data_IF_450304773030
#
_entry.id   IF_450304773030
#
_cell.length_a   1.000
_cell.length_b   1.000
_cell.length_c   1.000
_cell.angle_alpha   90.00
_cell.angle_beta   90.00
_cell.angle_gamma   90.00
#
_symmetry.space_group_name_H-M   'P 1'
#
loop_
_entity.id
_entity.type
_entity.pdbx_description
1 polymer ?
#
# COMPACT_ATOMS: atom_id res chain seq x y z
N UNK A 1 -27.65 2.00 5.57
CA UNK A 1 -26.26 1.88 7.21
C UNK A 1 -25.56 3.25 6.45
N UNK A 2 -25.65 4.05 7.70
CA UNK A 2 -24.75 4.99 7.93
C UNK A 2 -23.14 4.59 8.02
N UNK A 3 -22.02 4.91 7.46
CA UNK A 3 -20.93 4.46 8.35
C UNK A 3 -20.54 4.26 9.81
N UNK A 4 -21.09 5.08 10.41
CA UNK A 4 -21.21 4.92 11.68
C UNK A 4 -21.54 3.45 12.20
N UNK A 5 -22.72 3.11 12.02
CA UNK A 5 -23.65 2.00 11.96
C UNK A 5 -22.64 0.72 11.31
N UNK A 6 -21.90 1.17 10.38
CA UNK A 6 -21.09 -0.39 9.89
C UNK A 6 -20.14 -0.21 10.54
N UNK A 7 -19.50 0.63 11.34
CA UNK A 7 -18.49 0.73 12.17
C UNK A 7 -18.90 0.08 13.79
N UNK A 8 -19.83 0.58 14.17
CA UNK A 8 -20.36 -0.09 15.27
C UNK A 8 -21.01 -1.54 15.19
N UNK A 9 -21.53 -2.10 14.25
CA UNK A 9 -21.82 -3.11 13.66
C UNK A 9 -20.13 -3.93 13.26
N UNK A 10 -19.04 -3.94 13.03
CA UNK A 10 -18.21 -4.46 12.89
C UNK A 10 -17.16 -4.79 14.03
N UNK A 11 -17.23 -3.24 15.28
CA UNK A 11 -16.46 -3.47 16.48
C UNK A 11 -17.30 -4.73 17.11
N UNK A 12 -19.24 -4.98 17.16
CA UNK A 12 -19.85 -5.89 18.00
C UNK A 12 -19.29 -7.37 17.13
N UNK A 13 -18.28 -7.90 16.35
CA UNK A 13 -18.49 -9.16 16.24
C UNK A 13 -17.43 -9.49 16.76
N UNK A 14 -17.85 -11.13 17.03
CA UNK A 14 -16.60 -11.90 17.80
C UNK A 14 -14.84 -11.29 17.80
N UNK A 15 -14.67 -11.58 15.96
CA UNK A 15 -12.84 -11.11 16.22
C UNK A 15 -12.88 -9.88 16.41
N UNK A 16 -13.58 -8.80 16.17
CA UNK A 16 -13.35 -7.59 16.54
C UNK A 16 -13.39 -7.35 18.11
N UNK A 17 -14.03 -7.95 19.19
CA UNK A 17 -14.09 -8.34 20.53
C UNK A 17 -12.29 -8.62 20.93
N UNK A 18 -12.33 -9.94 20.23
CA UNK A 18 -10.84 -10.83 20.63
C UNK A 18 -9.82 -9.91 20.29
N UNK A 19 -10.08 -9.43 19.40
CA UNK A 19 -8.59 -8.53 19.19
C UNK A 19 -8.98 -6.88 20.27
N UNK A 20 -9.75 -6.78 20.79
CA UNK A 20 -9.65 -5.74 21.86
C UNK A 20 -9.34 -5.89 22.75
N UNK A 21 -9.93 -7.40 23.44
CA UNK A 21 -9.33 -8.26 24.40
C UNK A 21 -8.07 -8.43 24.71
N UNK A 22 -7.43 -8.61 23.73
CA UNK A 22 -6.25 -8.76 23.82
C UNK A 22 -5.19 -8.10 22.76
N UNK A 23 -5.70 -6.33 23.03
CA UNK A 23 -5.17 -5.49 22.00
C UNK A 23 -3.20 -5.70 22.41
N UNK A 24 -3.22 -5.65 23.74
CA UNK A 24 -1.86 -5.32 24.54
C UNK A 24 -0.40 -6.01 23.56
N UNK A 25 -0.81 -7.75 22.89
CA UNK A 25 0.19 -8.40 22.18
C UNK A 25 -0.37 -8.54 20.59
N UNK A 26 -1.81 -8.68 20.67
CA UNK A 26 -2.66 -8.87 19.13
C UNK A 26 -1.98 -7.91 18.01
N UNK A 27 -2.46 -6.85 18.57
CA UNK A 27 -2.04 -5.50 17.77
C UNK A 27 -0.61 -5.36 17.52
N UNK A 28 0.25 -5.30 18.26
CA UNK A 28 1.53 -5.08 18.15
C UNK A 28 2.00 -6.24 17.18
N UNK A 29 1.44 -7.37 17.15
CA UNK A 29 1.96 -8.62 16.47
C UNK A 29 1.83 -8.19 14.68
N UNK A 30 0.36 -7.99 14.54
CA UNK A 30 -0.41 -7.72 13.13
C UNK A 30 0.48 -6.67 12.84
N UNK A 31 0.95 -5.49 13.32
CA UNK A 31 1.54 -4.08 13.08
C UNK A 31 2.83 -4.16 12.70
N UNK A 32 3.61 -5.38 13.09
CA UNK A 32 4.74 -6.00 13.21
C UNK A 32 4.68 -6.85 11.46
N UNK A 33 3.54 -7.74 11.69
CA UNK A 33 3.77 -8.18 9.87
C UNK A 33 3.48 -7.19 9.12
N UNK A 34 2.55 -6.58 9.06
CA UNK A 34 2.10 -5.05 8.51
C UNK A 34 3.13 -4.15 8.06
N UNK A 35 4.08 -4.24 9.08
CA UNK A 35 5.50 -3.26 8.51
C UNK A 35 6.84 -3.90 7.99
N UNK A 36 6.38 -5.54 8.54
CA UNK A 36 7.40 -6.18 7.20
C UNK A 36 7.20 -6.25 6.08
N UNK A 37 5.71 -6.31 5.68
CA UNK A 37 5.05 -6.36 4.32
C UNK A 37 5.23 -5.37 3.83
N UNK A 38 5.17 -4.05 4.35
CA UNK A 38 5.52 -2.77 3.40
C UNK A 38 7.03 -2.58 3.29
N UNK A 39 7.94 -2.86 4.03
CA UNK A 39 9.20 -3.18 3.67
C UNK A 39 9.46 -4.28 2.35
N UNK A 40 9.03 -4.81 2.30
CA UNK A 40 8.76 -6.22 1.23
C UNK A 40 8.82 -5.15 -0.24
N UNK A 41 7.13 -4.66 0.09
CA UNK A 41 6.38 -3.64 -0.53
C UNK A 41 7.70 -2.92 -1.70
N UNK A 42 7.87 -2.31 -0.26
CA UNK A 42 8.66 -1.18 -0.87
C UNK A 42 10.32 -1.40 -1.24
N UNK A 43 11.00 -2.72 -0.69
CA UNK A 43 12.00 -2.78 -1.55
C UNK A 43 11.76 -3.17 -2.96
N UNK A 44 10.71 -4.39 -3.20
CA UNK A 44 10.51 -4.66 -4.77
C UNK A 44 10.25 -3.55 -5.54
N UNK A 45 9.05 -2.45 -5.15
CA UNK A 45 9.11 -1.69 -6.10
C UNK A 45 10.41 -0.64 -6.25
N UNK A 46 10.68 -0.78 -5.19
CA UNK A 46 12.10 0.62 -5.35
C UNK A 46 13.02 -0.39 -6.12
N UNK A 47 13.62 -1.68 -6.52
CA UNK A 47 14.73 -2.83 -6.98
C UNK A 47 13.92 -2.06 -8.25
N UNK A 48 12.39 -2.58 -9.01
CA UNK A 48 11.69 -2.45 -10.60
C UNK A 48 12.07 -0.90 -11.13
N UNK A 49 12.11 -0.02 -9.84
CA UNK A 49 12.13 1.55 -10.43
C UNK A 49 13.25 1.99 -10.89
N UNK A 50 14.36 1.35 -10.01
CA UNK A 50 15.90 1.80 -10.31
C UNK A 50 16.16 0.67 -11.59
N UNK A 51 15.33 0.09 -11.95
CA UNK A 51 15.53 -1.03 -13.18
C UNK A 51 14.81 -0.16 -14.14
N UNK A 52 13.87 0.27 -14.66
CA UNK A 52 13.22 0.64 -15.06
C UNK A 52 13.96 2.61 -15.25
N UNK A 53 14.09 3.02 -14.44
CA UNK A 53 15.33 4.64 -14.53
C UNK A 53 16.30 3.89 -14.98
N UNK A 54 16.96 3.18 -14.75
CA UNK A 54 18.47 2.68 -15.76
C UNK A 54 19.66 2.88 -14.90
N UNK A 55 19.03 3.01 -13.30
CA UNK A 55 20.26 2.99 -12.57
C UNK A 55 21.20 1.88 -12.13
N UNK A 56 20.21 0.53 -12.25
CA UNK A 56 20.72 -0.52 -11.74
C UNK A 56 20.11 -2.00 -12.49
N UNK A 57 20.40 -2.61 -12.10
CA UNK A 57 19.92 -4.32 -12.84
C UNK A 57 20.08 -4.06 -14.35
N UNK A 58 21.23 -3.32 -15.14
CA UNK A 58 20.93 -3.49 -16.58
C UNK A 58 21.85 -4.66 -17.05
N UNK A 59 22.68 -5.51 -16.28
CA UNK A 59 22.63 -6.87 -16.69
C UNK A 59 21.65 -7.78 -17.14
N UNK A 60 19.92 -7.83 -16.44
CA UNK A 60 18.98 -8.13 -16.55
C UNK A 60 18.45 -7.68 -17.34
N UNK A 61 17.51 -8.21 -18.38
CA UNK A 61 16.20 -7.45 -19.31
C UNK A 61 15.30 -6.98 -17.74
N UNK A 62 14.20 -6.08 -18.07
CA UNK A 62 13.09 -5.17 -17.67
C UNK A 62 11.63 -6.87 -17.46
N UNK A 63 11.99 -7.72 -18.27
CA UNK A 63 10.99 -8.73 -18.11
C UNK A 63 11.55 -9.89 -16.77
N UNK A 64 12.87 -10.14 -16.72
CA UNK A 64 13.15 -10.91 -15.87
C UNK A 64 13.33 -10.36 -14.45
N UNK A 65 13.38 -9.09 -14.35
CA UNK A 65 13.37 -8.18 -13.16
C UNK A 65 12.07 -8.35 -12.38
N UNK A 66 11.12 -7.90 -13.74
CA UNK A 66 9.65 -8.39 -13.45
C UNK A 66 9.22 -9.02 -12.87
N UNK A 67 9.50 -10.69 -13.35
CA UNK A 67 9.62 -11.93 -12.72
C UNK A 67 10.78 -12.03 -11.46
N UNK A 68 11.62 -11.51 -11.29
CA UNK A 68 12.05 -11.77 -9.73
C UNK A 68 11.24 -10.61 -9.12
N UNK A 69 10.63 -9.73 -9.21
CA UNK A 69 10.19 -8.84 -8.31
C UNK A 69 8.68 -8.77 -7.97
N UNK A 70 8.09 -9.07 -8.96
CA UNK A 70 6.64 -9.42 -9.04
C UNK A 70 5.80 -9.86 -8.34
N UNK A 71 6.45 -11.05 -8.27
CA UNK A 71 5.58 -11.98 -7.18
C UNK A 71 5.97 -11.63 -5.69
N UNK A 72 7.19 -11.41 -4.97
CA UNK A 72 7.29 -10.76 -3.84
C UNK A 72 6.07 -9.06 -3.32
N UNK A 73 6.48 -8.71 -4.49
CA UNK A 73 5.64 -7.28 -4.69
C UNK A 73 4.07 -7.77 -4.28
N UNK A 74 3.43 -8.70 -4.98
CA UNK A 74 2.18 -9.03 -4.95
C UNK A 74 1.83 -10.11 -3.53
N UNK A 75 2.48 -10.74 -3.69
CA UNK A 75 2.40 -11.25 -1.62
C UNK A 75 2.63 -10.77 -1.05
N UNK A 76 3.72 -9.72 -0.76
CA UNK A 76 3.72 -8.32 0.16
C UNK A 76 2.15 -7.69 0.43
N UNK A 77 1.91 -7.38 -0.95
CA UNK A 77 0.52 -6.41 -1.02
C UNK A 77 -0.79 -7.48 -0.63
N UNK A 78 -0.95 -8.99 -1.05
CA UNK A 78 -1.89 -9.54 0.00
C UNK A 78 -1.96 -9.57 1.53
N UNK A 79 -0.87 -10.20 1.53
CA UNK A 79 -0.40 -9.93 3.31
C UNK A 79 -0.21 -8.45 3.60
N UNK A 80 -0.54 -7.18 3.30
CA UNK A 80 -0.61 -5.76 3.43
C UNK A 80 -1.94 -5.95 3.45
N UNK A 81 -3.00 -6.55 2.66
CA UNK A 81 -4.31 -6.58 2.69
C UNK A 81 -4.90 -7.53 3.80
N UNK A 82 -4.10 -8.14 4.64
CA UNK A 82 -4.55 -9.51 5.43
C UNK A 82 -4.39 -8.57 6.17
N UNK A 83 -3.42 -7.92 6.76
CA UNK A 83 -3.22 -7.23 8.40
C UNK A 83 -3.54 -6.13 8.16
N UNK A 84 -3.78 -5.09 7.53
CA UNK A 84 -4.74 -3.82 7.38
C UNK A 84 -5.92 -4.80 7.76
N UNK A 85 -6.72 -5.67 6.93
CA UNK A 85 -7.85 -6.19 7.28
C UNK A 85 -8.35 -6.14 8.91
N UNK A 86 -7.22 -6.87 9.55
CA UNK A 86 -7.58 -7.28 10.86
C UNK A 86 -7.19 -5.68 11.71
N UNK A 87 -6.18 -5.02 11.04
CA UNK A 87 -6.46 -3.68 11.90
C UNK A 87 -7.77 -3.22 12.34
N UNK A 88 -8.01 -3.27 10.92
CA UNK A 88 -9.54 -2.36 10.65
C UNK A 88 -10.28 -2.96 11.46
N UNK A 89 -10.64 -4.08 11.65
CA UNK A 89 -11.35 -4.95 12.49
C UNK A 89 -11.23 -4.63 14.34
N UNK A 90 -9.85 -4.55 14.29
CA UNK A 90 -9.63 -4.28 15.65
C UNK A 90 -10.03 -2.78 16.11
N UNK A 91 -9.76 -1.54 15.67
CA UNK A 91 -10.08 -0.21 15.50
C UNK A 91 -10.95 0.12 14.40
N UNK A 92 -12.45 -0.25 14.34
CA UNK A 92 -13.01 0.44 13.24
C UNK A 92 -13.47 1.69 12.83
N UNK A 93 -13.56 2.18 14.17
CA UNK A 93 -14.23 3.73 14.07
C UNK A 93 -13.12 4.29 13.83
N UNK A 94 -11.98 4.33 14.50
CA UNK A 94 -10.66 5.37 14.14
C UNK A 94 -9.98 5.24 12.77
N UNK A 95 -10.12 3.94 11.84
CA UNK A 95 -9.91 3.62 10.65
C UNK A 95 -10.73 4.27 9.58
N UNK A 96 -11.78 3.83 9.62
CA UNK A 96 -13.23 4.69 8.82
C UNK A 96 -13.05 5.58 8.87
N UNK A 97 -12.95 6.35 10.00
CA UNK A 97 -13.14 8.69 10.07
C UNK A 97 -11.87 8.84 10.08
N UNK A 98 -10.99 7.93 9.39
CA UNK A 98 -9.84 8.89 9.37
C UNK A 98 -9.51 9.35 7.56
N UNK A 99 -8.89 10.65 7.86
CA UNK A 99 -8.68 11.28 6.06
C UNK A 99 -8.06 10.34 5.76
N UNK A 100 -6.68 10.26 6.35
CA UNK A 100 -5.34 9.31 6.03
C UNK A 100 -5.49 8.29 5.87
N UNK A 101 -6.46 7.34 6.32
CA UNK A 101 -6.94 5.91 6.02
C UNK A 101 -7.83 6.08 4.39
N UNK A 102 -8.36 6.75 4.53
CA UNK A 102 -9.48 7.28 2.87
C UNK A 102 -8.28 7.46 1.77
N UNK A 103 -7.97 8.09 2.08
CA UNK A 103 -6.47 8.74 1.32
C UNK A 103 -5.51 7.93 0.98
N UNK A 104 -5.07 6.73 1.28
CA UNK A 104 -3.83 5.55 1.71
C UNK A 104 -4.69 4.32 1.03
N UNK A 105 -6.04 4.43 0.88
CA UNK A 105 -6.46 3.11 0.47
C UNK A 105 -6.78 3.77 -1.20
N UNK A 106 -7.24 5.39 -1.63
CA UNK A 106 -7.55 5.34 -2.69
C UNK A 106 -5.95 5.21 -3.59
N UNK A 107 -4.57 5.63 -3.03
CA UNK A 107 -3.24 5.46 -3.65
C UNK A 107 -2.75 4.12 -3.46
N UNK A 108 -3.58 3.30 -2.81
CA UNK A 108 -3.30 1.91 -3.03
C UNK A 108 -3.53 1.12 -4.23
N UNK A 109 -4.19 1.55 -4.31
CA UNK A 109 -5.67 1.00 -4.98
C UNK A 109 -5.06 1.20 -6.61
N UNK A 110 -4.60 2.81 -6.39
CA UNK A 110 -3.65 3.11 -7.75
C UNK A 110 -2.61 2.47 -8.02
N UNK A 111 -1.78 2.65 -6.99
CA UNK A 111 -0.48 1.93 -7.15
C UNK A 111 -0.38 0.33 -7.50
N UNK A 112 -1.24 -0.14 -6.89
CA UNK A 112 -1.70 -1.66 -7.60
C UNK A 112 -2.16 -1.57 -8.83
N UNK A 113 -2.91 -1.17 -8.94
CA UNK A 113 -3.29 -1.41 -10.84
C UNK A 113 -2.89 -0.70 -11.89
N UNK A 114 -1.93 0.28 -11.28
CA UNK A 114 -1.04 0.30 -12.09
C UNK A 114 0.20 -0.47 -12.52
N UNK A 115 0.87 -1.42 -11.02
CA UNK A 115 1.85 -1.65 -11.02
C UNK A 115 1.27 -3.19 -11.74
N UNK A 116 -0.01 -3.68 -11.65
CA UNK A 116 -0.39 -4.63 -12.50
C UNK A 116 -0.25 -4.83 -13.66
N UNK A 117 -1.10 -3.18 -13.82
CA UNK A 117 -0.87 -3.21 -15.85
C UNK A 117 -0.08 -3.10 -16.40
N UNK A 118 1.22 -2.02 -15.68
CA UNK A 118 2.30 -2.16 -15.89
C UNK A 118 2.97 -3.99 -16.30
N UNK A 119 3.46 -4.66 -15.51
CA UNK A 119 3.62 -5.77 -14.91
C UNK A 119 3.03 -6.66 -16.37
N UNK A 120 1.51 -6.56 -16.72
CA UNK A 120 0.94 -7.31 -17.49
C UNK A 120 1.66 -6.99 -19.07
N UNK A 121 1.54 -5.58 -19.25
CA UNK A 121 1.64 -5.02 -19.82
C UNK A 121 3.38 -5.37 -21.03
N UNK A 122 4.49 -5.62 -20.05
CA UNK A 122 5.99 -6.09 -19.94
C UNK A 122 5.69 -7.10 -20.59
N UNK A 123 5.00 -7.75 -20.08
CA UNK A 123 5.10 -9.68 -20.38
C UNK A 123 4.31 -10.21 -21.54
N UNK A 124 3.39 -8.89 -22.14
CA UNK A 124 3.09 -9.21 -23.76
C UNK A 124 4.12 -8.47 -24.55
N UNK A 125 4.83 -7.41 -24.45
CA UNK A 125 5.52 -7.22 -25.31
C UNK A 125 6.74 -6.78 -24.84
N UNK A 126 7.97 -7.89 -24.39
CA UNK A 126 9.03 -7.27 -23.63
C UNK A 126 10.36 -6.46 -24.52
N UNK A 127 10.09 -6.71 -25.42
CA UNK A 127 11.22 -5.93 -26.30
C UNK A 127 11.21 -4.69 -26.51
N UNK A 128 9.67 -4.19 -26.33
CA UNK A 128 8.96 -3.05 -26.93
C UNK A 128 9.29 -1.99 -25.79
N UNK A 129 8.81 -2.84 -23.93
CA UNK A 129 9.51 -2.06 -23.16
C UNK A 129 11.12 -2.17 -22.72
N UNK A 130 11.44 -2.69 -23.00
CA UNK A 130 12.99 -2.89 -23.19
C UNK A 130 14.03 -1.51 -23.59
N UNK A 131 13.44 -1.76 -25.00
CA UNK A 131 14.25 -0.11 -26.02
C UNK A 131 13.56 0.72 -25.11
N UNK A 132 12.18 0.85 -24.66
CA UNK A 132 11.63 2.14 -23.90
C UNK A 132 12.15 2.88 -22.58
N UNK A 133 12.01 1.57 -21.86
CA UNK A 133 12.99 1.80 -20.95
C UNK A 133 14.49 2.65 -20.98
N UNK A 134 15.32 1.99 -21.61
CA UNK A 134 16.26 3.11 -21.92
C UNK A 134 16.39 4.07 -22.44
N UNK A 135 15.45 4.59 -23.64
CA UNK A 135 15.17 6.01 -23.98
C UNK A 135 14.32 7.02 -23.46
N UNK A 136 13.49 6.29 -23.14
CA UNK A 136 12.01 7.24 -22.46
C UNK A 136 12.22 7.76 -21.31
N UNK A 137 12.61 8.89 -20.96
CA UNK A 137 12.83 9.54 -20.33
C UNK A 137 11.22 10.11 -19.37
N UNK A 138 10.28 10.44 -19.91
CA UNK A 138 8.53 10.15 -19.50
C UNK A 138 8.41 8.59 -19.17
N UNK A 139 9.19 7.29 -18.60
CA UNK A 139 8.97 6.38 -18.35
C UNK A 139 9.56 6.17 -16.82
N UNK A 140 10.62 6.92 -16.94
CA UNK A 140 11.69 7.14 -15.88
C UNK A 140 10.67 8.39 -14.98
N UNK A 141 10.47 9.52 -15.32
CA UNK A 141 9.56 9.85 -14.34
C UNK A 141 8.32 9.47 -13.52
N UNK A 142 7.23 8.69 -14.61
CA UNK A 142 6.53 7.93 -14.17
C UNK A 142 6.94 6.84 -13.00
N UNK A 143 7.98 6.61 -13.59
CA UNK A 143 8.24 5.05 -12.45
C UNK A 143 8.93 5.71 -10.80
N UNK A 144 9.57 6.86 -10.91
CA UNK A 144 9.90 7.90 -9.88
C UNK A 144 8.72 8.22 -8.65
N UNK A 145 7.81 9.09 -9.89
CA UNK A 145 6.09 9.27 -9.70
C UNK A 145 5.54 8.18 -8.70
N UNK A 146 5.69 6.37 -9.42
CA UNK A 146 5.07 5.57 -8.51
C UNK A 146 5.82 5.58 -6.82
N UNK A 147 7.05 5.58 -7.35
CA UNK A 147 7.77 4.99 -5.78
C UNK A 147 7.39 5.67 -4.83
N UNK A 148 7.73 7.48 -4.90
CA UNK A 148 7.03 8.53 -4.45
C UNK A 148 5.75 8.38 -3.83
N UNK A 149 4.61 8.03 -4.66
CA UNK A 149 3.39 7.63 -4.04
C UNK A 149 3.30 6.21 -2.81
N UNK A 150 4.46 5.35 -3.06
CA UNK A 150 4.15 4.57 -2.33
C UNK A 150 5.27 4.96 -0.63
N UNK A 151 5.96 5.68 -0.90
CA UNK A 151 6.31 6.75 0.30
C UNK A 151 5.53 7.40 1.16
N UNK A 152 4.71 8.04 0.07
CA UNK A 152 3.41 8.82 0.50
C UNK A 152 1.89 8.29 1.39
N UNK A 153 1.88 6.31 0.75
CA UNK A 153 0.74 5.94 1.50
C UNK A 153 1.78 5.13 3.33
N UNK A 154 3.27 4.97 2.93
CA UNK A 154 3.48 5.03 4.28
C UNK A 154 3.19 6.22 5.38
N UNK A 155 3.37 7.02 4.54
CA UNK A 155 3.29 8.50 5.61
C UNK A 155 1.87 8.45 6.13
N UNK A 156 0.96 8.26 5.03
CA UNK A 156 -0.53 8.18 5.30
C UNK A 156 -0.74 7.05 6.37
N UNK A 157 -0.07 6.07 6.02
CA UNK A 157 -0.46 4.87 7.21
C UNK A 157 -0.05 5.36 8.80
N UNK A 158 1.14 6.21 8.85
CA UNK A 158 1.63 6.73 10.26
C UNK A 158 0.74 8.11 10.57
N UNK A 159 0.17 8.52 9.65
CA UNK A 159 -0.83 9.95 10.10
C UNK A 159 -2.27 9.31 10.50
N UNK A 160 -2.52 8.61 10.54
CA UNK A 160 -3.45 7.36 11.13
C UNK A 160 -3.74 7.64 12.48
N UNK A 161 -2.73 7.83 12.93
CA UNK A 161 -2.65 7.48 14.42
C UNK A 161 -2.94 9.55 14.80
N UNK A 162 -3.00 10.43 14.19
CA UNK A 162 -2.63 11.56 14.51
C UNK A 162 -3.80 12.28 13.32
N UNK A 163 -4.56 11.91 13.45
CA UNK A 163 -5.62 12.35 12.62
C UNK A 163 -6.13 13.97 12.41
N UNK A 164 -5.70 14.04 13.81
CA UNK A 164 -5.84 15.67 14.17
C UNK A 164 -5.08 16.93 13.21
N UNK A 165 -4.20 16.01 12.73
CA UNK A 165 -2.99 16.75 12.00
C UNK A 165 -3.86 17.57 10.86
N UNK A 166 -5.03 16.68 10.55
CA UNK A 166 -6.11 17.40 8.71
C UNK A 166 -7.22 18.72 9.54
N UNK A 167 -7.18 18.91 11.14
CA UNK A 167 -7.92 19.66 12.06
C UNK A 167 -9.44 19.60 10.99
N UNK A 168 -10.22 20.57 10.87
CA UNK A 168 -11.53 20.66 9.98
C UNK A 168 -11.85 19.32 8.78
N UNK A 169 -10.77 19.24 8.38
CA UNK A 169 -10.74 18.70 7.04
C UNK A 169 -11.12 16.59 7.55
N UNK A 170 -10.69 16.77 8.64
CA UNK A 170 -10.99 15.21 9.06
C UNK A 170 -12.45 15.04 9.56
N UNK A 171 -12.91 13.86 8.67
CA UNK A 171 -14.11 13.43 9.54
C UNK A 171 -14.52 13.17 10.49
N UNK A 172 -13.34 12.89 11.24
CA UNK A 172 -13.26 12.55 13.01
C UNK A 172 -13.55 13.87 13.97
N UNK A 173 -12.94 15.16 13.14
CA UNK A 173 -13.38 16.43 13.97
C UNK A 173 -14.50 16.76 13.75
N UNK A 174 -15.43 16.37 13.13
CA UNK A 174 -17.05 16.65 12.72
C UNK A 174 -18.04 16.37 13.38
N UNK A 175 -17.52 15.28 14.18
CA UNK A 175 -18.43 14.36 15.43
C UNK A 175 -17.99 14.31 16.77
N UNK A 176 -17.12 15.42 17.28
CA UNK A 176 -16.85 16.16 18.30
C UNK A 176 -17.94 17.34 18.32
#
# INVERSE_FOLDING_TARGET
MTLQQFADWLAATPPSHFLQDNEAWAIPVIQTVHIVGIGITMGSAFMLTLRVAGVSGMDQTLLDAQRRYLPWLTGALLLLLASGALLVVGEPAREFFSLSFRLKMLLVALCATIAGWFGRSVARRPAHWEERSRRDRKLRVIAATTLLLWIAIIFLGRFIAYDNVWGAWSPAAQQG
#
